data_IF_815428607472
#
_entry.id   IF_815428607472
#
_cell.length_a   1.000
_cell.length_b   1.000
_cell.length_c   1.000
_cell.angle_alpha   90.00
_cell.angle_beta   90.00
_cell.angle_gamma   90.00
#
_symmetry.space_group_name_H-M   'P 1'
#
loop_
_entity.id
_entity.type
_entity.pdbx_description
1 polymer ?
#
# COMPACT_ATOMS: atom_id res chain seq x y z
N UNK A 1 -6.72 5.55 20.62
CA UNK A 1 -5.08 5.90 21.20
C UNK A 1 -4.32 5.88 20.58
N UNK A 2 -3.50 6.87 20.54
CA UNK A 2 -2.40 7.11 19.77
C UNK A 2 -1.10 6.30 20.43
N UNK A 3 -0.50 5.39 19.16
CA UNK A 3 0.64 4.90 19.92
C UNK A 3 2.32 5.48 19.43
N UNK A 4 2.94 5.36 20.71
CA UNK A 4 3.87 6.63 20.65
C UNK A 4 4.89 5.63 20.19
N UNK A 5 5.89 5.81 19.16
CA UNK A 5 7.30 4.86 18.59
C UNK A 5 8.32 6.23 18.98
N UNK A 6 9.32 5.09 19.40
CA UNK A 6 10.65 5.65 19.87
C UNK A 6 11.85 5.70 18.51
N UNK A 7 12.40 6.76 18.04
CA UNK A 7 13.28 6.91 17.17
C UNK A 7 14.49 7.13 17.56
N UNK A 8 15.54 6.05 17.01
CA UNK A 8 16.81 6.78 17.22
C UNK A 8 17.54 7.31 16.14
N UNK A 9 18.58 7.76 15.86
CA UNK A 9 18.96 8.96 15.24
C UNK A 9 20.40 9.16 15.23
N UNK A 10 21.05 9.14 14.00
CA UNK A 10 22.03 9.43 14.33
C UNK A 10 23.14 10.73 13.57
N UNK A 11 23.35 11.62 14.21
CA UNK A 11 23.74 12.34 13.84
C UNK A 11 25.09 12.49 13.58
N UNK A 12 25.51 13.65 13.15
CA UNK A 12 27.07 13.96 12.53
C UNK A 12 27.16 14.87 13.87
N UNK A 13 28.89 14.86 14.02
CA UNK A 13 28.74 15.81 15.47
C UNK A 13 28.74 17.05 15.89
N UNK A 14 29.35 17.73 14.26
CA UNK A 14 29.22 18.59 14.07
C UNK A 14 27.86 19.27 13.89
N UNK A 15 26.83 18.72 13.19
CA UNK A 15 25.31 19.15 13.27
C UNK A 15 24.55 18.87 14.53
N UNK A 16 24.80 18.02 15.08
CA UNK A 16 24.68 17.64 16.99
C UNK A 16 24.70 19.26 17.69
N UNK A 17 25.89 19.44 17.31
CA UNK A 17 26.37 20.82 18.31
C UNK A 17 25.91 21.83 17.34
N UNK A 18 25.91 22.61 16.26
CA UNK A 18 24.87 22.93 15.58
C UNK A 18 23.68 23.31 16.41
N UNK A 19 22.98 21.89 16.57
CA UNK A 19 21.68 21.97 17.07
C UNK A 19 21.03 22.25 18.34
N UNK A 20 22.56 22.08 18.87
CA UNK A 20 22.46 21.49 20.49
C UNK A 20 22.33 23.42 20.89
N UNK A 21 23.15 23.93 20.17
CA UNK A 21 23.21 25.69 20.23
C UNK A 21 22.37 26.00 19.88
N UNK A 22 21.56 25.98 18.79
CA UNK A 22 20.13 26.66 18.59
C UNK A 22 18.93 26.05 19.48
N UNK A 23 19.26 24.64 19.94
CA UNK A 23 17.86 24.54 20.75
C UNK A 23 18.07 25.45 22.54
N UNK A 24 19.20 25.45 22.72
CA UNK A 24 19.64 26.42 23.82
C UNK A 24 18.99 27.46 23.88
N UNK A 25 19.59 28.57 22.48
CA UNK A 25 19.10 29.68 22.11
C UNK A 25 17.80 30.13 21.98
N UNK A 26 17.22 29.26 21.92
CA UNK A 26 15.55 29.12 21.68
C UNK A 26 14.58 28.60 22.66
N UNK A 27 15.31 28.28 24.06
CA UNK A 27 14.75 27.44 24.95
C UNK A 27 14.40 26.29 24.75
N UNK A 28 14.30 25.75 24.05
CA UNK A 28 13.65 24.17 23.32
C UNK A 28 14.70 23.13 23.89
N UNK A 29 14.58 22.14 23.77
CA UNK A 29 15.09 20.55 23.71
C UNK A 29 15.09 20.34 22.50
N UNK A 30 16.56 19.34 22.24
CA UNK A 30 16.76 18.86 21.08
C UNK A 30 15.49 17.41 20.60
N UNK A 31 14.79 17.23 21.37
CA UNK A 31 13.65 16.32 21.05
C UNK A 31 12.80 16.93 20.31
N UNK A 32 12.39 18.24 20.85
CA UNK A 32 10.85 18.97 20.32
C UNK A 32 11.47 19.88 19.12
N UNK A 33 12.98 20.22 18.78
CA UNK A 33 13.14 20.21 17.79
C UNK A 33 12.97 19.21 16.80
N UNK A 34 13.80 18.38 17.19
CA UNK A 34 13.66 16.88 15.53
C UNK A 34 12.36 16.56 15.26
N UNK A 35 11.19 16.87 16.62
CA UNK A 35 9.85 16.46 16.09
C UNK A 35 9.25 17.77 14.94
N UNK A 36 9.77 18.75 15.37
CA UNK A 36 9.24 19.92 14.25
C UNK A 36 9.90 19.79 13.16
N UNK A 37 11.08 19.39 13.37
CA UNK A 37 11.95 19.11 11.79
C UNK A 37 11.11 18.12 10.91
N UNK A 38 11.30 17.15 11.42
CA UNK A 38 10.17 16.04 10.81
C UNK A 38 9.01 16.11 10.50
N UNK A 39 8.51 17.21 11.50
CA UNK A 39 6.63 17.32 11.10
C UNK A 39 6.86 18.26 9.73
N UNK A 40 7.41 19.28 9.68
CA UNK A 40 8.02 20.23 8.36
C UNK A 40 8.56 19.74 7.30
N UNK A 41 9.17 18.50 7.52
CA UNK A 41 9.34 17.91 6.49
C UNK A 41 8.46 16.93 5.81
N UNK A 42 7.79 16.41 6.78
CA UNK A 42 6.94 15.61 5.90
C UNK A 42 5.72 16.60 5.22
N UNK A 43 5.24 17.79 5.80
CA UNK A 43 4.49 18.81 5.01
C UNK A 43 5.11 19.06 3.73
N UNK A 44 6.28 19.42 3.91
CA UNK A 44 7.12 19.49 2.67
C UNK A 44 7.16 18.27 1.34
N UNK A 45 7.01 17.21 2.25
CA UNK A 45 7.16 15.71 0.89
C UNK A 45 5.52 15.66 0.59
N UNK A 46 4.86 15.83 1.58
CA UNK A 46 3.73 15.87 0.97
C UNK A 46 3.10 17.00 0.46
N UNK A 47 3.12 17.86 0.08
CA UNK A 47 3.13 18.98 -0.96
C UNK A 47 4.11 18.82 -2.53
N UNK A 48 4.98 17.67 -2.26
CA UNK A 48 5.44 17.20 -3.48
C UNK A 48 4.49 16.56 -4.43
N UNK A 49 4.45 17.66 -6.04
CA UNK A 49 3.39 16.53 -6.87
C UNK A 49 4.12 15.32 -7.32
N UNK A 50 5.24 15.14 -7.05
CA UNK A 50 5.83 14.35 -7.91
C UNK A 50 5.72 12.98 -6.62
N UNK A 51 5.55 12.97 -5.10
CA UNK A 51 5.05 11.77 -4.15
C UNK A 51 3.96 11.95 -4.51
N UNK A 52 2.83 12.76 -4.57
CA UNK A 52 1.16 13.16 -5.03
C UNK A 52 0.83 11.90 -6.40
N UNK A 53 1.90 12.11 -7.28
CA UNK A 53 1.98 10.93 -8.13
C UNK A 53 1.99 9.64 -7.81
N UNK A 54 3.27 9.26 -7.33
CA UNK A 54 3.47 7.88 -6.67
C UNK A 54 2.44 7.35 -5.82
N UNK A 55 2.06 8.45 -4.98
CA UNK A 55 0.94 8.26 -3.91
C UNK A 55 -0.27 6.98 -4.73
N UNK A 56 -0.84 7.99 -5.69
CA UNK A 56 -1.40 7.53 -6.67
C UNK A 56 -1.45 5.94 -7.66
N UNK A 57 -0.32 5.90 -8.06
CA UNK A 57 0.07 5.03 -8.55
C UNK A 57 0.21 3.76 -7.57
N UNK A 58 0.79 3.61 -5.96
CA UNK A 58 0.76 2.94 -5.34
C UNK A 58 -0.81 2.57 -5.02
N UNK A 59 -1.79 3.51 -4.70
CA UNK A 59 -3.19 3.30 -3.92
C UNK A 59 -3.59 2.23 -5.38
N UNK A 60 -3.83 3.01 -6.53
CA UNK A 60 -4.27 1.84 -7.93
C UNK A 60 -3.22 0.44 -7.48
N UNK A 61 -2.23 -0.14 -7.14
CA UNK A 61 -1.46 -1.21 -6.90
C UNK A 61 -2.33 -2.25 -5.85
N UNK A 62 -2.14 -1.23 -4.69
CA UNK A 62 -3.10 -2.02 -3.74
C UNK A 62 -4.37 -2.35 -4.06
N UNK A 63 -5.04 -1.60 -4.40
CA UNK A 63 -6.23 -1.89 -4.92
C UNK A 63 -6.42 -2.47 -5.86
N UNK A 64 -5.89 -3.05 -6.70
CA UNK A 64 -5.69 -3.92 -7.64
C UNK A 64 -5.57 -5.53 -6.99
N UNK A 65 -3.96 -5.18 -6.05
CA UNK A 65 -3.89 -6.57 -4.91
C UNK A 65 -4.98 -7.00 -4.53
N UNK A 66 -5.75 -6.03 -3.66
CA UNK A 66 -7.03 -6.14 -2.81
C UNK A 66 -8.02 -6.87 -3.52
N UNK A 67 -8.26 -6.32 -4.99
CA UNK A 67 -8.92 -7.10 -5.32
C UNK A 67 -9.16 -8.43 -5.59
N UNK A 68 -7.69 -8.86 -6.25
CA UNK A 68 -7.34 -10.03 -6.66
C UNK A 68 -7.29 -10.80 -5.65
N UNK A 69 -6.68 -10.77 -3.96
CA UNK A 69 -7.23 -11.24 -2.98
C UNK A 69 -8.62 -11.60 -2.74
N UNK A 70 -9.38 -10.98 -2.91
CA UNK A 70 -10.77 -10.71 -2.57
C UNK A 70 -11.21 -11.84 -3.58
N UNK A 71 -11.35 -11.59 -4.89
CA UNK A 71 -11.65 -12.66 -5.86
C UNK A 71 -11.22 -13.97 -5.18
N UNK A 72 -9.75 -14.49 -4.95
CA UNK A 72 -9.20 -15.52 -4.95
C UNK A 72 -9.81 -16.05 -3.81
N UNK A 73 -10.71 -15.09 -2.79
CA UNK A 73 -10.92 -15.49 -1.37
C UNK A 73 -12.20 -15.71 -1.55
N UNK A 74 -13.48 -14.90 -2.73
CA UNK A 74 -14.73 -15.60 -3.21
C UNK A 74 -14.89 -16.48 -3.62
N UNK A 75 -13.76 -16.96 -4.11
CA UNK A 75 -13.42 -18.53 -4.99
C UNK A 75 -13.48 -19.76 -4.08
N UNK A 76 -12.64 -19.39 -3.14
CA UNK A 76 -12.38 -20.61 -1.66
C UNK A 76 -14.13 -20.81 -0.98
N UNK A 77 -14.12 -19.12 -0.47
CA UNK A 77 -15.34 -19.44 0.50
C UNK A 77 -16.77 -19.70 -0.33
N UNK A 78 -17.21 -19.56 -1.42
CA UNK A 78 -18.44 -19.07 -2.39
C UNK A 78 -18.79 -19.89 -3.82
N UNK A 79 -18.38 -21.44 -3.56
CA UNK A 79 -19.05 -22.15 -4.83
C UNK A 79 -18.91 -21.93 -5.95
N UNK A 80 -18.53 -23.49 -6.83
CA UNK A 80 -19.31 -23.97 -7.91
C UNK A 80 -20.76 -24.24 -7.59
N UNK A 81 -21.18 -22.51 -8.20
CA UNK A 81 -22.77 -22.26 -7.91
C UNK A 81 -23.01 -21.72 -9.47
N UNK A 82 -23.23 -22.58 -10.64
CA UNK A 82 -23.17 -22.53 -12.22
C UNK A 82 -24.27 -21.15 -12.32
N UNK A 83 -24.05 -21.31 -13.45
CA UNK A 83 -24.67 -20.55 -14.79
C UNK A 83 -24.87 -18.41 -14.96
N UNK A 84 -24.09 -17.95 -15.95
CA UNK A 84 -24.84 -18.30 -17.24
C UNK A 84 -23.98 -18.07 -18.52
N UNK A 85 -23.78 -18.50 -19.56
CA UNK A 85 -24.52 -19.36 -20.20
C UNK A 85 -23.93 -19.19 -21.87
N UNK A 86 -23.35 -20.02 -22.15
CA UNK A 86 -23.06 -20.34 -23.58
C UNK A 86 -22.74 -21.52 -24.04
N UNK A 87 -24.04 -22.72 -23.50
CA UNK A 87 -23.58 -24.02 -24.68
C UNK A 87 -23.75 -23.84 -25.70
N UNK A 88 -22.50 -24.03 -26.47
CA UNK A 88 -22.57 -24.46 -27.95
C UNK A 88 -22.84 -25.91 -27.72
N UNK A 89 -23.64 -26.33 -28.69
CA UNK A 89 -23.99 -28.09 -28.58
C UNK A 89 -22.72 -28.81 -28.75
N UNK A 90 -22.42 -29.68 -28.24
CA UNK A 90 -21.47 -30.84 -28.13
C UNK A 90 -21.62 -31.48 -29.65
N UNK A 91 -21.94 -31.88 -30.44
CA UNK A 91 -22.24 -32.69 -31.50
C UNK A 91 -21.68 -34.04 -30.90
N UNK A 92 -22.52 -34.98 -29.63
CA UNK A 92 -21.94 -36.38 -29.53
C UNK A 92 -22.67 -37.11 -30.76
N UNK A 93 -21.74 -38.30 -30.94
CA UNK A 93 -21.64 -39.28 -32.61
C UNK A 93 -22.89 -40.11 -32.13
N UNK A 94 -23.58 -40.61 -33.35
CA UNK A 94 -23.95 -42.14 -33.01
C UNK A 94 -23.53 -42.34 -34.48
N UNK A 95 -22.75 -43.33 -34.86
CA UNK A 95 -23.04 -44.46 -36.04
C UNK A 95 -23.58 -45.52 -35.37
N UNK A 96 -24.81 -46.25 -36.08
CA UNK A 96 -25.45 -47.24 -36.20
C UNK A 96 -24.21 -48.58 -36.97
N UNK A 97 -24.69 -49.87 -36.47
CA UNK A 97 -23.97 -50.83 -37.30
C UNK A 97 -25.06 -51.94 -37.91
N UNK A 98 -24.74 -52.47 -38.92
CA UNK A 98 -25.18 -53.81 -39.37
C UNK A 98 -26.58 -53.47 -39.68
N UNK A 99 -27.33 -53.76 -41.01
CA UNK A 99 -28.01 -54.94 -41.69
C UNK A 99 -28.80 -54.41 -43.50
N UNK A 100 -27.62 -55.32 -44.14
CA UNK A 100 -28.64 -55.92 -45.72
C UNK A 100 -27.57 -56.20 -46.65
#
# INVERSE_FOLDING_TARGET
MSTVKTLAVRLDSQLHGQLTMLCRLRDITVTEAIRTAIRKEVAVMADDPSVAAKARDLEAEITREADEQRAAIQALLGTDSQSTGKAAPRKSATAPKRGS
#
